data_IF_918052839274
#
_entry.id   IF_918052839274
#
_cell.length_a   1.000
_cell.length_b   1.000
_cell.length_c   1.000
_cell.angle_alpha   90.00
_cell.angle_beta   90.00
_cell.angle_gamma   90.00
#
_symmetry.space_group_name_H-M   'P 1'
#
loop_
_entity.id
_entity.type
_entity.pdbx_description
1 polymer ?
#
# COMPACT_ATOMS: atom_id res chain seq x y z
N UNK A 1 8.06 -20.89 1.06
CA UNK A 1 9.21 -21.24 0.63
C UNK A 1 9.55 -21.91 2.18
N UNK A 2 9.91 -23.30 1.79
CA UNK A 2 10.04 -24.84 2.92
C UNK A 2 11.16 -24.74 3.53
N UNK A 3 11.94 -23.76 3.33
CA UNK A 3 13.52 -23.75 3.85
C UNK A 3 13.38 -22.49 4.82
N UNK A 4 12.83 -21.50 4.91
CA UNK A 4 12.53 -19.76 5.32
C UNK A 4 12.69 -19.94 6.67
N UNK A 5 12.47 -20.68 7.68
CA UNK A 5 12.30 -21.17 8.73
C UNK A 5 13.07 -22.25 9.63
N UNK A 6 14.39 -22.93 8.55
CA UNK A 6 15.23 -23.57 9.00
C UNK A 6 16.64 -22.73 9.69
N UNK A 7 16.91 -23.14 10.63
CA UNK A 7 18.24 -22.20 11.62
C UNK A 7 19.06 -22.12 11.25
N UNK A 8 19.78 -23.14 10.33
CA UNK A 8 20.77 -22.65 9.05
C UNK A 8 20.97 -21.95 8.43
N UNK A 9 19.92 -21.09 8.10
CA UNK A 9 19.00 -20.51 7.21
C UNK A 9 19.60 -18.48 7.89
N UNK A 10 20.46 -18.07 7.63
CA UNK A 10 20.92 -16.71 8.73
C UNK A 10 20.24 -15.12 8.07
N UNK A 11 20.34 -15.41 6.56
CA UNK A 11 19.58 -14.80 5.90
C UNK A 11 18.90 -14.81 4.46
N UNK A 12 17.80 -14.16 3.95
CA UNK A 12 17.16 -14.51 2.83
C UNK A 12 17.44 -12.94 2.09
N UNK A 13 17.78 -12.82 0.80
CA UNK A 13 18.07 -11.59 -0.01
C UNK A 13 16.75 -12.00 -1.44
N UNK A 14 15.89 -11.18 -1.60
CA UNK A 14 15.15 -11.19 -2.90
C UNK A 14 15.64 -10.05 -4.14
N UNK A 15 16.84 -10.44 -4.71
CA UNK A 15 17.20 -9.40 -5.55
C UNK A 15 16.32 -9.26 -7.56
N UNK A 16 15.60 -10.22 -7.22
CA UNK A 16 14.80 -10.52 -8.43
C UNK A 16 15.49 -10.10 -9.88
N UNK A 17 15.15 -9.37 -10.59
CA UNK A 17 15.78 -9.49 -12.25
C UNK A 17 16.46 -7.83 -12.07
N UNK A 18 17.87 -7.95 -11.71
CA UNK A 18 18.65 -6.61 -11.58
C UNK A 18 19.32 -6.70 -12.95
N UNK A 19 19.35 -7.51 -14.22
CA UNK A 19 20.01 -7.05 -15.18
C UNK A 19 21.47 -7.25 -15.30
N UNK A 20 22.49 -6.06 -16.21
CA UNK A 20 23.25 -6.46 -16.09
C UNK A 20 24.99 -6.31 -15.28
N UNK A 21 24.12 -5.46 -14.09
CA UNK A 21 24.69 -5.26 -13.08
C UNK A 21 24.39 -6.17 -11.85
N UNK A 22 23.99 -7.05 -12.48
CA UNK A 22 23.83 -8.49 -10.99
C UNK A 22 24.59 -8.65 -10.02
N UNK A 23 25.92 -8.98 -10.31
CA UNK A 23 26.76 -9.47 -9.42
C UNK A 23 27.34 -7.95 -8.69
N UNK A 24 27.13 -7.17 -9.32
CA UNK A 24 27.73 -5.98 -8.83
C UNK A 24 26.86 -4.93 -7.42
N UNK A 25 25.62 -4.98 -7.73
CA UNK A 25 24.45 -4.80 -7.27
C UNK A 25 24.87 -5.56 -5.90
N UNK A 26 24.33 -6.65 -6.10
CA UNK A 26 24.08 -7.79 -5.11
C UNK A 26 24.97 -7.37 -3.89
N UNK A 27 26.63 -7.76 -4.80
CA UNK A 27 27.70 -7.83 -3.45
C UNK A 27 27.78 -6.42 -2.50
N UNK A 28 27.57 -5.15 -3.65
CA UNK A 28 27.66 -4.05 -2.60
C UNK A 28 26.65 -4.50 -1.60
N UNK A 29 25.23 -4.79 -1.38
CA UNK A 29 24.53 -4.99 -0.84
C UNK A 29 24.90 -6.07 0.58
N UNK A 30 25.45 -7.25 0.36
CA UNK A 30 25.76 -7.93 1.11
C UNK A 30 27.48 -7.98 1.59
N UNK A 31 28.22 -7.15 1.37
CA UNK A 31 29.09 -6.53 2.22
C UNK A 31 29.18 -5.27 2.73
N UNK A 32 27.62 -4.73 2.61
CA UNK A 32 27.40 -3.58 3.37
C UNK A 32 28.07 -2.59 2.91
N UNK A 33 28.35 -2.36 1.88
CA UNK A 33 28.78 -1.25 0.78
C UNK A 33 27.85 0.23 0.92
N UNK A 34 26.64 -0.91 0.45
CA UNK A 34 25.41 -0.45 0.54
C UNK A 34 24.13 -1.18 0.92
N UNK A 35 23.41 -0.23 2.16
CA UNK A 35 22.18 -0.48 2.81
C UNK A 35 21.20 -1.32 1.68
N UNK A 36 20.54 -2.34 2.43
CA UNK A 36 19.11 -3.36 2.00
C UNK A 36 18.20 -2.19 2.69
N UNK A 37 17.52 -1.28 1.20
CA UNK A 37 16.54 -0.59 1.65
C UNK A 37 15.24 -0.97 0.71
N UNK A 38 15.25 -1.67 0.11
CA UNK A 38 13.84 -2.81 -0.90
C UNK A 38 13.17 -3.03 0.08
N UNK A 39 11.69 -3.08 -0.36
CA UNK A 39 10.50 -3.44 0.17
C UNK A 39 9.90 -4.21 -0.86
N UNK A 40 8.99 -5.65 -0.52
CA UNK A 40 8.35 -6.37 -1.29
C UNK A 40 7.29 -5.55 -1.96
N UNK A 41 7.24 -5.81 -3.39
CA UNK A 41 5.90 -4.74 -4.09
C UNK A 41 4.88 -6.10 -4.07
N UNK A 42 4.69 -7.27 -3.56
CA UNK A 42 3.95 -8.35 -3.50
C UNK A 42 3.64 -8.96 -2.56
N UNK A 43 3.02 -9.79 -1.68
CA UNK A 43 2.83 -10.96 -0.40
C UNK A 43 3.92 -11.56 -0.91
N UNK A 44 4.50 -12.29 -0.02
CA UNK A 44 5.47 -14.09 -0.57
C UNK A 44 4.13 -14.48 0.47
N UNK A 45 3.57 -15.59 0.25
CA UNK A 45 2.76 -16.45 1.10
C UNK A 45 3.26 -17.69 1.62
N UNK A 46 2.65 -18.47 2.72
CA UNK A 46 3.16 -19.75 3.34
C UNK A 46 2.64 -20.59 2.38
N UNK A 47 1.55 -20.79 1.98
CA UNK A 47 0.45 -21.78 0.97
C UNK A 47 0.34 -20.85 -0.51
N UNK A 48 0.45 -21.27 -1.59
CA UNK A 48 0.52 -20.88 -2.90
C UNK A 48 -1.75 -20.48 -2.83
N UNK A 49 -2.04 -21.42 -2.06
CA UNK A 49 -3.38 -20.94 -2.05
C UNK A 49 -4.21 -19.77 -1.67
N UNK A 50 -2.92 -19.32 -0.92
CA UNK A 50 -3.37 -18.28 -0.36
C UNK A 50 -3.33 -17.15 -1.07
N UNK A 51 -3.05 -16.84 -2.19
CA UNK A 51 -3.24 -15.51 -2.89
C UNK A 51 -4.62 -15.63 -3.68
N UNK A 52 -5.55 -16.61 -3.32
CA UNK A 52 -6.72 -16.38 -3.91
C UNK A 52 -7.49 -17.78 -4.71
N UNK A 53 -7.74 -17.14 -6.09
CA UNK A 53 -8.61 -17.67 -6.81
C UNK A 53 -6.99 -18.39 -7.87
N UNK A 54 -7.42 -19.81 -8.16
CA UNK A 54 -6.28 -20.72 -9.19
C UNK A 54 -5.73 -20.06 -10.39
N UNK A 55 -4.41 -20.30 -10.70
CA UNK A 55 -4.40 -19.86 -12.34
C UNK A 55 -5.27 -20.76 -13.04
N UNK A 56 -6.20 -20.66 -14.07
CA UNK A 56 -6.89 -21.21 -14.89
C UNK A 56 -6.16 -21.94 -15.62
N UNK A 57 -5.64 -23.32 -15.45
CA UNK A 57 -4.72 -23.83 -16.36
C UNK A 57 -5.49 -25.00 -17.38
N UNK A 58 -6.73 -25.08 -17.11
CA UNK A 58 -7.50 -25.78 -18.36
C UNK A 58 -8.93 -25.04 -18.46
N UNK A 59 -9.34 -24.61 -19.86
CA UNK A 59 -10.50 -24.86 -20.82
C UNK A 59 -11.34 -25.81 -20.13
N UNK A 60 -11.64 -26.67 -18.82
CA UNK A 60 -12.42 -27.86 -18.88
C UNK A 60 -13.42 -27.64 -19.29
N UNK A 61 -14.55 -27.14 -19.61
CA UNK A 61 -16.04 -26.81 -19.84
C UNK A 61 -15.96 -25.55 -21.66
N UNK A 62 -14.96 -25.44 -21.95
CA UNK A 62 -14.87 -24.42 -23.01
C UNK A 62 -14.68 -26.03 -24.25
N UNK A 63 -15.97 -25.61 -25.35
CA UNK A 63 -16.08 -26.49 -26.41
C UNK A 63 -15.23 -25.88 -27.67
N UNK A 64 -15.09 -24.59 -27.29
CA UNK A 64 -14.36 -23.44 -28.11
C UNK A 64 -12.92 -23.15 -27.81
N UNK A 65 -12.04 -23.21 -28.74
CA UNK A 65 -10.57 -22.78 -28.55
C UNK A 65 -10.75 -20.91 -28.19
N UNK A 66 -11.73 -20.60 -29.08
CA UNK A 66 -11.80 -18.66 -28.50
C UNK A 66 -12.63 -18.43 -27.38
N UNK A 67 -13.17 -19.18 -26.59
CA UNK A 67 -13.88 -19.03 -25.95
C UNK A 67 -13.54 -19.32 -24.42
N UNK A 68 -12.23 -18.92 -24.00
CA UNK A 68 -11.58 -18.80 -22.84
C UNK A 68 -12.03 -17.85 -22.04
N UNK A 69 -12.53 -18.23 -20.71
CA UNK A 69 -13.36 -17.26 -19.74
C UNK A 69 -12.62 -17.28 -18.68
N UNK A 70 -12.41 -16.20 -18.01
CA UNK A 70 -11.47 -15.79 -16.75
C UNK A 70 -12.46 -15.01 -16.03
N UNK A 71 -13.14 -15.62 -14.55
CA UNK A 71 -14.34 -14.51 -13.50
C UNK A 71 -13.14 -13.74 -12.99
N UNK A 72 -13.21 -12.74 -12.54
CA UNK A 72 -12.94 -11.89 -11.37
C UNK A 72 -13.69 -11.98 -10.38
N UNK A 73 -13.52 -12.74 -9.99
CA UNK A 73 -14.92 -12.93 -8.88
C UNK A 73 -14.35 -12.12 -7.19
N UNK A 74 -13.15 -12.47 -7.42
CA UNK A 74 -11.96 -11.43 -6.00
C UNK A 74 -12.52 -9.80 -6.16
N UNK A 75 -12.96 -9.70 -7.43
CA UNK A 75 -12.98 -8.09 -7.63
C UNK A 75 -11.48 -7.22 -6.87
N UNK A 76 -11.91 -6.23 -6.01
CA UNK A 76 -10.56 -6.05 -5.71
C UNK A 76 -9.35 -6.28 -4.56
N UNK A 77 -9.95 -7.72 -4.22
CA UNK A 77 -9.06 -8.42 -3.29
C UNK A 77 -7.87 -9.25 -4.13
N UNK A 78 -6.93 -8.59 -4.12
CA UNK A 78 -6.02 -9.04 -4.96
C UNK A 78 -4.35 -9.00 -3.65
N UNK A 79 -3.98 -9.60 -4.02
CA UNK A 79 -2.53 -9.66 -3.12
C UNK A 79 -3.10 -9.26 -1.43
N UNK A 80 -2.16 -8.42 -0.86
CA UNK A 80 -2.44 -7.86 0.26
C UNK A 80 -3.50 -7.66 0.75
N UNK A 81 -4.74 -7.09 0.23
CA UNK A 81 -5.97 -7.06 0.45
C UNK A 81 -6.87 -8.50 0.67
N UNK A 82 -6.40 -9.62 -0.87
CA UNK A 82 -7.14 -11.10 -0.35
C UNK A 82 -6.56 -11.42 1.15
N UNK A 83 -5.06 -11.66 1.56
CA UNK A 83 -5.19 -11.75 3.14
C UNK A 83 -5.69 -11.04 4.07
N UNK A 84 -5.65 -9.43 3.83
CA UNK A 84 -6.28 -8.97 4.95
C UNK A 84 -7.72 -9.37 5.01
N UNK A 85 -8.70 -9.57 3.80
CA UNK A 85 -9.88 -10.02 3.95
C UNK A 85 -10.38 -11.21 4.28
N UNK A 86 -9.47 -12.32 3.99
CA UNK A 86 -9.15 -13.93 4.95
C UNK A 86 -8.76 -13.91 6.05
N UNK A 87 -8.10 -12.81 6.81
CA UNK A 87 -7.28 -12.98 7.56
C UNK A 87 -6.26 -13.61 7.90
N UNK A 88 -5.82 -14.20 6.79
CA UNK A 88 -4.47 -15.14 6.75
C UNK A 88 -3.65 -14.12 6.57
N UNK A 89 -2.06 -14.53 7.46
CA UNK A 89 -0.72 -14.23 7.13
C UNK A 89 -0.39 -14.80 5.79
N UNK A 90 0.82 -13.64 5.47
CA UNK A 90 1.59 -13.74 4.29
C UNK A 90 3.12 -14.34 5.08
N UNK A 91 3.73 -15.07 4.59
CA UNK A 91 4.96 -15.39 4.70
C UNK A 91 5.78 -13.81 5.38
N UNK A 92 6.19 -13.25 3.85
CA UNK A 92 6.58 -12.22 4.39
C UNK A 92 5.11 -11.09 3.73
N UNK A 93 5.00 -10.05 3.91
CA UNK A 93 3.43 -9.37 3.64
C UNK A 93 4.24 -8.13 2.48
N UNK A 94 3.14 -7.43 1.81
CA UNK A 94 3.56 -6.49 1.13
C UNK A 94 4.34 -5.31 1.61
N UNK A 95 4.65 -4.58 0.75
CA UNK A 95 5.76 -3.22 1.41
C UNK A 95 6.64 -3.94 2.56
N UNK A 96 7.19 -5.42 2.74
CA UNK A 96 7.92 -5.92 4.10
C UNK A 96 9.41 -5.88 3.33
N UNK A 97 10.46 -5.39 4.34
CA UNK A 97 11.85 -5.37 3.89
C UNK A 97 12.68 -4.72 5.21
N UNK A 98 13.69 -5.77 5.24
CA UNK A 98 14.52 -5.48 6.48
C UNK A 98 16.03 -4.55 6.37
N UNK A 99 16.47 -3.87 6.50
CA UNK A 99 17.49 -2.96 6.83
C UNK A 99 18.76 -3.55 7.64
N UNK A 100 19.62 -3.10 7.47
CA UNK A 100 21.36 -3.22 8.33
C UNK A 100 21.00 -2.12 9.48
N UNK A 101 20.26 -1.38 9.07
CA UNK A 101 19.46 -0.37 10.66
C UNK A 101 18.45 -0.69 11.07
N UNK A 102 18.16 0.22 12.27
CA UNK A 102 16.80 -0.23 12.64
C UNK A 102 15.87 1.12 12.31
N UNK A 103 14.81 1.67 12.67
CA UNK A 103 13.88 2.38 12.71
C UNK A 103 12.84 2.39 13.43
N UNK A 104 12.47 3.74 13.89
CA UNK A 104 11.14 3.72 14.81
C UNK A 104 10.06 4.90 14.17
N UNK A 105 9.51 4.88 14.06
CA UNK A 105 8.28 5.66 13.85
C UNK A 105 6.91 6.61 14.94
N UNK A 106 7.18 7.79 15.44
CA UNK A 106 5.89 8.09 16.08
C UNK A 106 4.47 7.69 16.38
N UNK A 107 4.24 7.35 17.43
CA UNK A 107 2.73 7.06 17.37
C UNK A 107 2.04 8.00 17.17
N UNK A 108 2.04 9.40 17.16
CA UNK A 108 1.69 11.01 17.28
C UNK A 108 1.52 11.18 15.62
N UNK A 109 0.77 11.78 15.04
CA UNK A 109 0.41 11.51 13.52
C UNK A 109 -0.47 12.59 13.18
N UNK A 110 0.19 13.87 12.28
CA UNK A 110 -1.10 15.00 12.09
C UNK A 110 -1.53 14.30 10.79
N UNK A 111 -2.87 14.96 10.94
CA UNK A 111 -3.91 15.18 9.68
C UNK A 111 -4.56 16.26 9.65
N UNK A 112 -4.42 16.65 7.74
CA UNK A 112 -5.28 18.05 7.78
C UNK A 112 -5.87 17.38 6.83
N UNK A 113 -7.31 18.52 6.71
CA UNK A 113 -8.15 18.57 5.37
C UNK A 113 -7.31 19.70 4.64
N UNK A 114 -7.17 20.22 3.23
CA UNK A 114 -6.93 21.40 2.19
C UNK A 114 -7.88 21.99 1.99
N UNK A 115 -8.29 23.20 2.39
CA UNK A 115 -9.06 23.96 1.93
C UNK A 115 -10.86 23.48 2.44
N UNK A 116 -10.67 23.02 3.53
CA UNK A 116 -11.90 22.63 4.30
C UNK A 116 -12.44 21.41 4.28
N UNK A 117 -14.00 21.28 4.19
CA UNK A 117 -14.37 20.11 4.28
C UNK A 117 -14.75 19.53 2.99
N UNK A 118 -14.94 18.81 2.55
CA UNK A 118 -14.75 18.16 0.79
C UNK A 118 -16.37 17.65 0.24
N UNK A 119 -16.81 18.27 -0.63
CA UNK A 119 -18.19 17.49 -1.29
C UNK A 119 -17.91 15.96 -1.75
N UNK A 120 -18.89 15.23 -1.77
CA UNK A 120 -19.10 13.83 -2.30
C UNK A 120 -18.66 13.92 -3.33
N UNK A 121 -19.47 14.85 -4.47
CA UNK A 121 -18.88 14.78 -5.86
C UNK A 121 -17.43 15.55 -6.15
N UNK A 122 -16.79 15.19 -7.05
CA UNK A 122 -15.60 16.00 -7.74
C UNK A 122 -16.09 17.19 -8.62
N UNK A 123 -15.32 18.43 -8.62
CA UNK A 123 -16.00 19.44 -9.30
C UNK A 123 -15.94 19.37 -10.98
N UNK A 124 -16.79 18.91 -11.37
CA UNK A 124 -16.80 18.61 -12.86
C UNK A 124 -16.65 20.09 -13.45
N UNK A 125 -16.46 21.23 -13.57
CA UNK A 125 -16.34 22.76 -14.12
C UNK A 125 -14.63 22.33 -14.16
N UNK A 126 -14.33 21.82 -13.31
CA UNK A 126 -12.24 22.00 -13.45
C UNK A 126 -12.15 20.95 -14.86
N UNK A 127 -12.79 20.40 -15.53
CA UNK A 127 -12.65 19.95 -16.80
C UNK A 127 -11.94 18.39 -17.03
N UNK A 128 -11.58 17.80 -17.99
CA UNK A 128 -10.95 16.49 -18.04
C UNK A 128 -9.53 16.42 -18.39
N UNK A 129 -8.17 15.94 -17.51
CA UNK A 129 -7.13 15.62 -17.87
C UNK A 129 -6.91 13.98 -18.21
N UNK A 130 -5.34 13.92 -18.48
CA UNK A 130 -4.82 12.39 -19.12
C UNK A 130 -5.22 11.90 -17.34
N UNK A 131 -5.87 10.80 -17.34
CA UNK A 131 -6.35 9.76 -16.28
C UNK A 131 -7.66 10.24 -15.69
N UNK A 132 -8.17 11.35 -16.00
CA UNK A 132 -9.61 11.68 -15.51
C UNK A 132 -10.52 13.23 -15.49
N UNK A 133 -10.84 13.55 -14.25
CA UNK A 133 -11.67 14.96 -13.84
C UNK A 133 -10.47 15.29 -12.90
N UNK A 134 -10.04 17.04 -13.19
CA UNK A 134 -9.10 17.44 -13.01
C UNK A 134 -9.00 17.40 -11.08
N UNK A 135 -10.26 17.83 -10.86
CA UNK A 135 -10.33 17.69 -9.25
C UNK A 135 -10.25 16.42 -8.83
N UNK A 136 -9.95 15.26 -9.41
CA UNK A 136 -9.78 13.92 -8.78
C UNK A 136 -7.96 14.27 -8.50
N UNK A 137 -7.65 14.63 -8.83
CA UNK A 137 -5.75 14.88 -8.49
C UNK A 137 -5.51 15.81 -7.65
N UNK A 138 -6.46 16.95 -7.32
CA UNK A 138 -6.13 17.79 -6.75
C UNK A 138 -5.44 16.84 -5.35
N UNK A 139 -4.82 17.80 -4.43
CA UNK A 139 -3.91 17.67 -3.31
C UNK A 139 -5.41 17.80 -2.23
N UNK A 140 -5.97 17.18 -1.53
CA UNK A 140 -6.96 17.65 -0.27
C UNK A 140 -6.63 17.37 0.93
N UNK A 141 -5.66 16.23 1.32
CA UNK A 141 -5.65 15.80 2.48
C UNK A 141 -3.80 16.00 2.61
N UNK A 142 -3.28 16.03 3.52
CA UNK A 142 -1.68 15.71 4.41
C UNK A 142 -2.01 14.94 5.32
N UNK A 143 -1.05 14.11 5.20
CA UNK A 143 -1.01 13.14 6.41
C UNK A 143 0.59 13.34 6.98
N UNK A 144 1.08 13.42 8.31
CA UNK A 144 2.81 13.40 8.61
C UNK A 144 3.25 12.75 9.71
N UNK A 145 4.13 11.72 9.83
CA UNK A 145 4.75 11.38 10.79
C UNK A 145 6.04 11.25 10.39
N UNK A 146 6.49 11.18 11.88
CA UNK A 146 8.06 11.23 12.28
C UNK A 146 8.59 10.06 11.92
N UNK A 147 9.35 9.70 11.28
CA UNK A 147 10.38 8.33 11.64
C UNK A 147 11.90 8.82 11.80
N UNK A 148 12.83 7.74 12.67
CA UNK A 148 13.80 7.98 13.47
C UNK A 148 14.38 6.77 12.97
N UNK A 149 15.53 6.84 12.37
CA UNK A 149 16.71 5.96 12.40
C UNK A 149 17.40 5.70 13.81
N UNK A 150 16.94 4.52 14.62
CA UNK A 150 17.14 4.18 15.62
C UNK A 150 18.63 3.42 16.02
N UNK A 151 19.25 2.86 14.47
CA UNK A 151 20.23 2.42 14.66
C UNK A 151 21.71 2.79 14.60
N UNK A 152 22.52 1.96 14.12
CA UNK A 152 24.50 2.68 14.30
C UNK A 152 24.71 3.32 12.52
N UNK A 153 23.60 2.64 11.62
CA UNK A 153 24.41 2.77 10.15
C UNK A 153 23.06 3.98 9.43
N UNK A 154 23.79 4.20 8.64
CA UNK A 154 22.81 5.47 8.27
C UNK A 154 22.53 4.74 7.25
N UNK A 155 20.95 4.59 6.34
CA UNK A 155 20.24 3.71 6.00
C UNK A 155 18.64 4.19 5.47
N UNK A 156 17.92 3.61 4.47
CA UNK A 156 16.61 4.25 3.89
C UNK A 156 15.50 3.49 4.27
N UNK A 157 14.75 4.39 5.13
CA UNK A 157 13.27 3.79 5.67
C UNK A 157 12.34 4.15 4.50
N UNK A 158 11.37 3.25 4.46
CA UNK A 158 9.73 3.32 3.81
C UNK A 158 8.80 3.41 4.46
N UNK A 159 8.74 4.33 4.83
CA UNK A 159 7.46 4.37 5.34
C UNK A 159 5.88 4.69 4.85
N UNK A 160 5.14 3.86 4.57
CA UNK A 160 3.81 4.19 4.18
C UNK A 160 2.38 4.38 4.47
N UNK A 161 1.73 4.91 3.72
CA UNK A 161 0.86 4.97 4.21
C UNK A 161 -0.45 4.57 3.99
N UNK A 162 -1.76 3.69 4.53
CA UNK A 162 -2.83 2.94 4.00
C UNK A 162 -3.70 3.54 4.88
N UNK A 163 -4.89 3.77 3.92
CA UNK A 163 -6.21 4.20 4.14
C UNK A 163 -7.53 3.09 3.76
N UNK A 164 -8.58 3.35 5.16
CA UNK A 164 -9.51 2.47 5.12
C UNK A 164 -10.79 3.55 4.86
N UNK A 165 -11.19 3.21 3.69
CA UNK A 165 -12.62 3.81 3.67
C UNK A 165 -14.02 2.97 4.42
N UNK A 166 -14.99 3.73 5.52
CA UNK A 166 -15.93 3.85 5.60
C UNK A 166 -16.67 2.46 5.13
N UNK A 167 -16.34 1.28 6.10
CA UNK A 167 -17.46 0.07 5.10
C UNK A 167 -18.78 -0.32 5.06
N UNK A 168 -19.52 1.06 5.87
CA UNK A 168 -21.07 0.99 5.85
C UNK A 168 -21.46 2.13 4.94
N UNK A 169 -20.39 2.90 4.37
CA UNK A 169 -21.14 4.32 3.20
C UNK A 169 -20.43 4.18 1.82
N UNK A 170 -19.72 2.52 2.06
CA UNK A 170 -18.72 2.36 0.98
C UNK A 170 -19.63 0.58 -0.30
N UNK A 171 -19.58 0.62 -1.38
CA UNK A 171 -20.05 -0.71 -1.79
C UNK A 171 -19.44 -1.46 -1.37
N UNK A 172 -20.09 -3.01 -0.69
CA UNK A 172 -19.82 -4.19 -0.52
C UNK A 172 -18.23 -4.80 -1.63
N UNK A 173 -17.15 -5.40 -1.13
CA UNK A 173 -16.21 -5.36 -1.86
C UNK A 173 -14.97 -4.55 -1.62
N UNK A 174 -15.62 -3.38 -1.32
CA UNK A 174 -14.41 -2.41 -0.78
C UNK A 174 -13.03 -3.15 0.35
N UNK A 175 -12.19 -2.78 -0.19
CA UNK A 175 -10.63 -3.12 0.88
C UNK A 175 -10.81 -2.83 1.84
N UNK A 176 -10.42 -3.52 2.97
CA UNK A 176 -10.33 -2.90 4.38
C UNK A 176 -9.36 -1.81 4.61
N UNK A 177 -8.27 -1.92 3.87
CA UNK A 177 -6.97 -1.28 3.99
C UNK A 177 -6.54 -1.13 2.29
N UNK A 178 -5.91 -0.21 1.82
CA UNK A 178 -5.41 0.19 0.67
C UNK A 178 -4.10 1.14 0.60
N UNK A 179 -2.97 1.07 0.28
CA UNK A 179 -1.82 1.80 0.32
C UNK A 179 -2.26 3.25 -0.64
N UNK A 180 -2.20 4.00 0.09
CA UNK A 180 -1.97 5.64 -0.70
C UNK A 180 -0.80 6.50 -0.52
N UNK A 181 -0.02 6.50 0.14
CA UNK A 181 1.65 7.09 0.02
C UNK A 181 2.40 6.03 0.34
N UNK A 182 3.84 6.51 0.25
CA UNK A 182 5.31 6.29 0.52
C UNK A 182 5.94 6.95 0.14
N UNK A 183 7.30 7.28 1.13
CA UNK A 183 8.06 7.87 0.70
C UNK A 183 9.72 7.21 1.19
N UNK A 184 10.42 7.49 0.23
CA UNK A 184 11.81 6.77 0.76
C UNK A 184 12.97 7.54 1.45
N UNK A 185 12.89 7.95 2.50
CA UNK A 185 13.89 8.83 3.71
C UNK A 185 14.67 7.77 4.21
N UNK A 186 16.46 8.73 3.31
CA UNK A 186 17.75 8.36 4.00
C UNK A 186 17.78 9.29 4.85
N UNK A 187 18.33 8.70 6.19
CA UNK A 187 18.91 9.15 7.35
C UNK A 187 19.93 8.45 8.00
N UNK A 188 20.46 9.35 8.76
CA UNK A 188 22.07 8.94 9.34
C UNK A 188 21.38 8.59 10.46
N UNK A 189 22.15 7.93 11.18
CA UNK A 189 22.28 7.32 12.51
C UNK A 189 21.59 8.28 13.77
N UNK A 190 20.18 8.13 14.22
CA UNK A 190 19.82 8.81 14.92
C UNK A 190 19.23 10.19 14.67
N UNK A 191 19.01 9.96 13.37
CA UNK A 191 18.33 11.05 12.75
C UNK A 191 16.87 10.88 12.62
N UNK A 192 16.03 12.11 12.83
CA UNK A 192 14.96 11.76 12.72
C UNK A 192 14.08 13.26 11.36
N UNK A 193 13.40 12.77 10.86
CA UNK A 193 12.75 13.23 9.77
C UNK A 193 11.33 12.92 9.97
N UNK A 194 10.63 14.03 9.08
CA UNK A 194 8.96 13.61 8.94
C UNK A 194 8.73 13.07 7.43
N UNK A 195 8.20 12.33 7.41
CA UNK A 195 7.31 11.25 6.27
C UNK A 195 5.78 12.65 5.96
N UNK A 196 5.87 12.66 4.77
CA UNK A 196 5.19 13.86 4.02
C UNK A 196 4.10 13.14 3.15
N UNK A 197 2.87 12.82 3.20
CA UNK A 197 1.50 12.30 2.70
C UNK A 197 1.15 12.89 1.98
N UNK A 198 0.55 13.65 0.82
CA UNK A 198 -0.02 13.89 0.00
C UNK A 198 -1.58 13.47 -0.31
N UNK A 199 -2.62 13.02 -0.19
CA UNK A 199 -3.57 12.49 -0.66
C UNK A 199 -4.51 13.18 -1.55
N UNK A 200 -4.45 12.28 -2.22
CA UNK A 200 -5.47 13.52 -3.57
C UNK A 200 -7.02 13.05 -3.17
N UNK A 201 -8.24 13.93 -3.70
CA UNK A 201 -9.79 13.94 -3.70
C UNK A 201 -9.54 12.18 -3.91
N UNK A 202 -9.18 11.20 -5.48
CA UNK A 202 -9.25 9.95 -5.66
C UNK A 202 -8.68 8.88 -4.74
N UNK A 203 -7.79 9.43 -3.76
CA UNK A 203 -7.62 8.87 -2.64
C UNK A 203 -8.11 8.20 -1.58
N UNK A 204 -9.29 8.87 -1.75
CA UNK A 204 -10.30 9.61 -0.53
C UNK A 204 -11.90 8.64 -1.46
N UNK A 205 -11.39 8.45 -2.86
CA UNK A 205 -12.79 8.07 -3.14
C UNK A 205 -12.86 6.65 -3.34
N UNK A 206 -14.28 6.10 -3.78
CA UNK A 206 -14.94 5.17 -4.69
C UNK A 206 -15.44 5.41 -5.81
N UNK A 207 -15.57 4.20 -6.53
CA UNK A 207 -16.09 4.02 -7.47
C UNK A 207 -17.87 3.98 -7.54
N UNK A 208 -18.73 5.15 -7.78
CA UNK A 208 -20.31 4.70 -7.72
C UNK A 208 -20.92 4.42 -8.81
N UNK A 209 -21.10 2.86 -8.89
CA UNK A 209 -21.69 2.08 -10.31
C UNK A 209 -23.21 2.77 -10.82
N UNK A 210 -23.63 3.12 -10.05
CA UNK A 210 -24.72 3.67 -10.35
C UNK A 210 -24.62 4.59 -11.23
N UNK A 211 -24.17 5.85 -10.58
CA UNK A 211 -24.23 6.99 -11.08
C UNK A 211 -22.95 7.22 -12.10
N UNK A 212 -22.17 6.13 -12.15
CA UNK A 212 -20.99 5.95 -12.76
C UNK A 212 -19.41 7.27 -12.69
N UNK A 213 -19.24 7.66 -11.41
CA UNK A 213 -18.76 8.56 -11.05
C UNK A 213 -17.95 7.99 -9.72
N UNK A 214 -16.90 8.53 -9.75
CA UNK A 214 -16.22 8.78 -8.22
C UNK A 214 -17.09 9.52 -6.84
N UNK A 215 -16.89 9.13 -5.77
CA UNK A 215 -17.68 9.66 -4.63
C UNK A 215 -16.26 9.81 -3.75
N UNK A 216 -16.64 11.06 -2.71
CA UNK A 216 -15.46 10.94 -1.22
C UNK A 216 -17.17 10.22 -0.59
N UNK A 217 -16.88 9.15 0.41
CA UNK A 217 -17.87 8.34 1.02
C UNK A 217 -17.66 9.65 2.61
N UNK A 218 -19.05 9.45 2.99
CA UNK A 218 -19.29 10.29 4.18
C UNK A 218 -19.19 9.26 5.31
N UNK A 219 -18.60 9.41 6.78
CA UNK A 219 -18.17 8.51 7.61
C UNK A 219 -16.78 8.96 8.15
N UNK A 220 -16.21 7.77 8.82
CA UNK A 220 -14.87 7.62 9.57
C UNK A 220 -13.90 7.01 8.32
N UNK A 221 -13.19 7.51 8.15
CA UNK A 221 -11.95 7.33 7.20
C UNK A 221 -10.85 7.09 8.16
N UNK A 222 -10.36 6.03 7.96
CA UNK A 222 -9.52 5.92 9.12
C UNK A 222 -7.54 5.64 7.93
N UNK A 223 -6.63 6.23 8.72
CA UNK A 223 -5.44 6.81 8.22
C UNK A 223 -4.08 5.50 8.95
N UNK A 224 -3.56 4.39 8.55
CA UNK A 224 -2.55 3.62 9.43
C UNK A 224 -1.03 3.63 8.85
N UNK A 225 -0.18 4.41 9.09
CA UNK A 225 0.85 4.91 8.69
C UNK A 225 2.31 3.53 9.68
N UNK A 226 3.14 3.41 8.71
CA UNK A 226 4.08 2.08 9.34
C UNK A 226 4.91 1.56 8.08
N UNK A 227 5.98 0.58 8.34
CA UNK A 227 7.00 0.30 7.45
C UNK A 227 6.66 -1.03 6.76
N UNK A 228 5.18 -1.67 6.51
CA UNK A 228 4.66 -2.47 5.60
C UNK A 228 2.88 -2.36 5.86
N UNK A 229 2.36 -3.02 5.10
CA UNK A 229 1.58 -3.69 5.33
C UNK A 229 0.29 -4.32 6.77
N UNK A 230 1.35 -4.81 7.36
CA UNK A 230 1.33 -5.72 8.47
C UNK A 230 1.73 -5.00 10.18
N UNK A 231 2.91 -3.86 9.72
CA UNK A 231 3.88 -3.45 11.08
C UNK A 231 3.33 -1.83 10.33
N UNK A 232 1.87 -2.04 11.37
CA UNK A 232 1.11 -0.42 11.34
C UNK A 232 1.18 0.12 12.76
N UNK A 233 1.87 1.25 12.85
CA UNK A 233 2.37 1.82 14.08
C UNK A 233 1.65 3.00 14.25
N UNK A 234 1.45 4.36 13.83
CA UNK A 234 0.79 5.57 13.74
C UNK A 234 -0.32 5.29 13.37
N UNK A 235 -1.61 5.67 14.04
CA UNK A 235 -2.84 5.47 13.63
C UNK A 235 -3.93 6.84 13.66
N UNK A 236 -4.47 7.37 12.78
CA UNK A 236 -5.71 8.54 13.36
C UNK A 236 -6.60 8.14 12.19
N UNK A 237 -7.47 9.08 12.41
CA UNK A 237 -9.15 8.93 11.89
C UNK A 237 -9.54 10.44 11.50
N UNK A 238 -10.22 10.85 10.56
CA UNK A 238 -11.33 11.88 10.11
C UNK A 238 -12.84 11.32 9.64
N UNK A 239 -13.72 12.30 10.13
CA UNK A 239 -14.98 12.39 10.30
C UNK A 239 -15.12 13.16 8.78
N UNK A 240 -15.64 12.45 7.60
CA UNK A 240 -15.95 12.92 6.15
C UNK A 240 -17.23 13.24 6.28
N UNK A 241 -17.80 14.71 6.40
CA UNK A 241 -19.09 14.83 6.12
C UNK A 241 -18.86 15.97 4.87
N UNK A 242 -20.15 16.19 4.15
CA UNK A 242 -20.33 16.72 3.30
C UNK A 242 -20.60 17.88 4.07
N UNK A 243 -20.33 19.39 3.00
CA UNK A 243 -20.71 20.44 3.40
C UNK A 243 -22.45 20.50 3.00
N UNK A 244 -23.22 20.96 3.90
CA UNK A 244 -24.16 20.85 3.42
C UNK A 244 -24.96 22.05 2.79
N UNK A 245 -24.77 22.56 2.38
CA UNK A 245 -25.33 23.65 1.05
C UNK A 245 -26.17 23.21 0.37
#
# INVERSE_FOLDING_TARGET
MPWADNPNVTAILAAHYPGEESGNALVDVLWGAVEPSGRLPYSIPRNSSDYGPPILSSVANATDPNAWQVDFTEGQMIDYRQFDANGTEALYEFGFGLSYSNFTMSSDTSFELIDGPLSALPDQSQGMVPGGLADLWKVVAVLKVEVTNSGHRASSAVPQLYVSLPQDTTPPGTPHKVLRGFEKLHLKAGERREARFELMRRDLSYWDLENRQWVVPEGIVRFSAGFSSRNLVARTHARLVYDQN
#
